data_IF_642276027459
#
_entry.id   IF_642276027459
#
_cell.length_a   1.000
_cell.length_b   1.000
_cell.length_c   1.000
_cell.angle_alpha   90.00
_cell.angle_beta   90.00
_cell.angle_gamma   90.00
#
_symmetry.space_group_name_H-M   'P 1'
#
loop_
_entity.id
_entity.type
_entity.pdbx_description
1 polymer ?
#
# COMPACT_ATOMS: atom_id res chain seq x y z
N UNK A 1 -28.18 -0.90 -46.25
CA UNK A 1 -27.29 -0.49 -45.14
C UNK A 1 -27.18 0.92 -45.21
N UNK A 2 -27.51 2.07 -44.84
CA UNK A 2 -27.31 3.73 -44.81
C UNK A 2 -25.99 3.70 -44.36
N UNK A 3 -25.52 4.44 -45.00
CA UNK A 3 -24.03 4.69 -44.59
C UNK A 3 -23.94 5.92 -42.85
N UNK A 4 -23.05 5.27 -42.72
CA UNK A 4 -23.42 5.86 -40.42
C UNK A 4 -23.21 7.22 -40.59
N UNK A 5 -23.78 8.31 -40.02
CA UNK A 5 -23.52 9.55 -40.39
C UNK A 5 -22.31 10.14 -39.52
N UNK A 6 -22.15 11.21 -39.72
CA UNK A 6 -20.64 11.80 -39.09
C UNK A 6 -20.80 11.71 -37.41
N UNK A 7 -22.43 12.23 -36.84
CA UNK A 7 -23.10 12.52 -35.61
C UNK A 7 -22.68 10.86 -34.50
N UNK A 8 -23.76 10.12 -35.35
CA UNK A 8 -23.08 8.73 -35.27
C UNK A 8 -22.05 8.54 -34.57
N UNK A 9 -21.01 7.83 -35.04
CA UNK A 9 -20.03 8.10 -35.11
C UNK A 9 -19.29 8.46 -34.10
N UNK A 10 -19.72 10.32 -33.86
CA UNK A 10 -19.22 11.00 -32.42
C UNK A 10 -19.67 10.20 -31.23
N UNK A 11 -21.07 9.99 -31.63
CA UNK A 11 -21.76 9.61 -30.34
C UNK A 11 -21.41 8.15 -29.78
N UNK A 12 -21.34 7.16 -31.04
CA UNK A 12 -20.08 6.10 -30.30
C UNK A 12 -19.14 6.17 -29.81
N UNK A 13 -18.11 7.14 -30.32
CA UNK A 13 -17.03 7.62 -29.92
C UNK A 13 -16.81 7.82 -28.16
N UNK A 14 -17.78 8.71 -27.88
CA UNK A 14 -18.40 9.40 -26.43
C UNK A 14 -18.90 8.26 -25.57
N UNK A 15 -19.31 7.39 -26.17
CA UNK A 15 -19.94 6.00 -25.53
C UNK A 15 -19.01 4.70 -24.99
N UNK A 16 -18.13 4.96 -26.17
CA UNK A 16 -16.61 4.10 -25.99
C UNK A 16 -15.80 5.00 -24.84
N UNK A 17 -15.93 6.12 -24.65
CA UNK A 17 -14.35 6.86 -23.89
C UNK A 17 -15.22 6.37 -22.55
N UNK A 18 -16.49 6.70 -22.58
CA UNK A 18 -17.43 6.83 -21.15
C UNK A 18 -16.84 5.03 -20.68
N UNK A 19 -17.65 4.52 -21.36
CA UNK A 19 -17.28 2.79 -21.21
C UNK A 19 -15.56 2.57 -20.22
N UNK A 20 -14.79 3.04 -21.21
CA UNK A 20 -13.20 2.83 -21.02
C UNK A 20 -12.82 3.88 -19.47
N UNK A 21 -13.58 4.99 -19.61
CA UNK A 21 -13.24 5.53 -18.21
C UNK A 21 -13.98 4.79 -16.83
N UNK A 22 -15.54 4.49 -17.32
CA UNK A 22 -15.76 3.11 -15.95
C UNK A 22 -14.84 2.11 -15.60
N UNK A 23 -14.86 1.55 -16.72
CA UNK A 23 -13.35 0.26 -16.59
C UNK A 23 -11.79 0.44 -16.12
N UNK A 24 -11.94 1.76 -16.01
CA UNK A 24 -10.43 2.11 -15.44
C UNK A 24 -10.87 2.86 -13.69
N UNK A 25 -11.77 3.32 -13.72
CA UNK A 25 -11.97 3.64 -12.57
C UNK A 25 -12.40 2.30 -11.91
N UNK A 26 -13.17 1.34 -11.74
CA UNK A 26 -13.24 -0.17 -11.62
C UNK A 26 -11.96 -1.01 -11.44
N UNK A 27 -11.15 -0.50 -12.05
CA UNK A 27 -9.56 -1.46 -11.91
C UNK A 27 -8.93 -0.57 -10.55
N UNK A 28 -8.98 0.71 -10.65
CA UNK A 28 -8.17 1.70 -10.32
C UNK A 28 -9.09 1.72 -8.57
N UNK A 29 -10.25 1.21 -8.44
CA UNK A 29 -10.99 0.19 -6.80
C UNK A 29 -10.38 -0.69 -6.66
N UNK A 30 -10.21 -1.76 -7.11
CA UNK A 30 -9.94 -2.81 -7.03
C UNK A 30 -8.06 -3.13 -6.79
N UNK A 31 -7.53 -2.31 -7.26
CA UNK A 31 -5.85 -1.58 -7.18
C UNK A 31 -6.02 -1.22 -5.70
N UNK A 32 -6.65 -0.13 -5.73
CA UNK A 32 -6.49 0.38 -3.99
C UNK A 32 -7.21 -0.28 -2.84
N UNK A 33 -8.14 -0.85 -3.09
CA UNK A 33 -8.69 -2.39 -2.39
C UNK A 33 -7.13 -2.91 -1.61
N UNK A 34 -6.69 -3.92 -2.82
CA UNK A 34 -5.32 -4.73 -2.30
C UNK A 34 -4.55 -3.87 -1.98
N UNK A 35 -3.90 -2.68 -1.96
CA UNK A 35 -3.16 -1.62 -1.47
C UNK A 35 -3.61 -1.68 -0.19
N UNK A 36 -5.11 -1.36 -0.07
CA UNK A 36 -5.64 -0.83 1.62
C UNK A 36 -5.63 -2.21 2.61
N UNK A 37 -5.64 -3.45 1.90
CA UNK A 37 -5.43 -4.68 2.88
C UNK A 37 -4.08 -4.92 2.92
N UNK A 38 -3.18 -4.65 1.96
CA UNK A 38 -2.16 -4.58 2.20
C UNK A 38 -1.23 -3.92 3.46
N UNK A 39 -1.34 -2.94 3.39
CA UNK A 39 -0.97 -1.79 4.61
C UNK A 39 -1.62 -2.02 5.41
N UNK A 40 -2.97 -2.59 5.65
CA UNK A 40 -3.65 -3.14 6.89
C UNK A 40 -2.59 -4.06 7.27
N UNK A 41 -2.68 -5.53 7.06
CA UNK A 41 -1.53 -6.64 7.15
C UNK A 41 -0.49 -6.09 7.53
N UNK A 42 0.71 -5.43 7.48
CA UNK A 42 1.84 -4.53 7.69
C UNK A 42 1.50 -4.03 8.71
N UNK A 43 0.19 -2.58 9.09
CA UNK A 43 0.35 -2.56 10.35
C UNK A 43 0.35 -3.93 11.40
N UNK A 44 -0.67 -4.64 11.72
CA UNK A 44 -0.86 -5.61 12.07
C UNK A 44 0.55 -6.37 12.88
N UNK A 45 0.44 -6.68 11.73
CA UNK A 45 1.63 -7.55 11.90
C UNK A 45 3.24 -6.41 12.76
N UNK A 46 3.76 -5.36 12.10
CA UNK A 46 4.27 -4.22 12.71
C UNK A 46 4.56 -4.63 14.16
N UNK A 47 2.61 -4.32 14.64
CA UNK A 47 2.36 -3.89 15.84
C UNK A 47 2.42 -5.44 16.82
N UNK A 48 2.24 -5.99 16.01
CA UNK A 48 2.84 -7.70 17.31
C UNK A 48 3.62 -8.09 17.15
N UNK A 49 5.11 -7.63 15.68
CA UNK A 49 6.52 -8.04 16.07
C UNK A 49 6.94 -6.70 16.81
N UNK A 50 6.19 -5.68 17.51
CA UNK A 50 6.84 -4.74 18.43
C UNK A 50 7.06 -5.40 19.86
N UNK A 51 5.66 -5.97 20.01
CA UNK A 51 4.89 -6.23 21.00
C UNK A 51 5.37 -7.63 21.62
N UNK A 52 5.84 -8.68 20.54
CA UNK A 52 6.56 -9.80 21.17
C UNK A 52 8.14 -9.39 21.42
N UNK A 53 8.61 -8.67 20.16
CA UNK A 53 9.97 -7.80 20.81
C UNK A 53 9.89 -7.13 22.46
N UNK A 54 9.09 -6.67 22.76
CA UNK A 54 9.09 -6.57 24.08
C UNK A 54 9.56 -7.58 25.50
N UNK A 55 8.86 -8.68 24.66
CA UNK A 55 8.65 -9.29 25.68
C UNK A 55 9.77 -10.86 25.33
N UNK A 56 10.19 -10.96 24.38
CA UNK A 56 10.80 -11.69 24.06
C UNK A 56 12.57 -11.60 23.57
N UNK A 57 13.90 -11.79 23.57
CA UNK A 57 15.36 -10.95 23.23
C UNK A 57 15.14 -11.58 21.81
N UNK A 58 15.14 -12.85 21.50
CA UNK A 58 14.79 -13.54 19.82
C UNK A 58 13.99 -12.17 18.77
N UNK A 59 12.96 -12.23 19.63
CA UNK A 59 12.29 -10.70 18.85
C UNK A 59 12.76 -8.96 18.56
N UNK A 60 13.71 -9.43 19.66
CA UNK A 60 14.34 -7.89 19.88
C UNK A 60 15.35 -8.18 19.30
N UNK A 61 16.37 -9.23 18.83
CA UNK A 61 17.26 -9.50 17.91
C UNK A 61 16.59 -9.26 16.10
N UNK A 62 15.54 -9.78 16.03
CA UNK A 62 14.99 -9.43 14.56
C UNK A 62 14.72 -8.46 14.60
N UNK A 63 14.24 -7.13 15.16
CA UNK A 63 14.07 -6.07 14.90
C UNK A 63 14.79 -5.03 15.12
N UNK A 64 16.09 -5.41 15.75
CA UNK A 64 17.05 -4.57 15.14
C UNK A 64 18.19 -4.69 14.09
N UNK A 65 17.94 -6.07 13.55
CA UNK A 65 18.54 -5.98 12.40
C UNK A 65 17.41 -6.05 11.45
N UNK A 66 16.34 -5.43 11.33
CA UNK A 66 15.73 -5.00 10.35
C UNK A 66 15.69 -3.73 10.60
N UNK A 67 15.51 -3.35 11.00
CA UNK A 67 16.11 -1.37 11.68
C UNK A 67 17.54 -1.63 11.06
N UNK A 68 18.09 -2.00 11.19
CA UNK A 68 19.58 -1.73 10.70
C UNK A 68 19.87 -1.38 8.58
N UNK A 69 18.98 -2.64 8.57
CA UNK A 69 18.64 -2.74 7.09
C UNK A 69 18.38 -1.70 6.19
N UNK A 70 17.85 -0.46 6.84
CA UNK A 70 16.70 1.14 6.27
C UNK A 70 17.97 1.26 5.59
N UNK A 71 17.99 1.76 4.64
CA UNK A 71 19.28 1.85 3.67
C UNK A 71 18.37 3.56 3.38
N UNK A 72 17.37 3.77 3.23
CA UNK A 72 16.68 4.85 2.78
C UNK A 72 16.94 5.83 4.19
N UNK A 73 17.65 6.91 3.63
CA UNK A 73 17.43 8.43 4.34
C UNK A 73 16.24 8.64 5.14
N UNK A 74 15.45 8.66 4.32
CA UNK A 74 13.80 9.23 4.61
C UNK A 74 13.45 7.84 5.37
N UNK A 75 13.58 6.75 5.40
CA UNK A 75 13.00 5.92 6.21
C UNK A 75 13.58 5.50 7.48
N UNK A 76 14.59 5.54 7.27
CA UNK A 76 15.60 5.39 8.74
C UNK A 76 15.07 6.73 9.77
N UNK A 77 14.56 8.17 9.63
CA UNK A 77 14.51 9.01 10.13
C UNK A 77 13.73 8.78 11.35
N UNK A 78 12.19 8.29 10.98
CA UNK A 78 11.63 7.79 12.21
C UNK A 78 12.57 7.04 13.33
N UNK A 79 13.40 6.32 13.24
CA UNK A 79 13.72 5.34 14.18
C UNK A 79 15.22 6.17 15.06
N UNK A 80 15.36 7.26 13.99
CA UNK A 80 16.63 8.20 15.33
C UNK A 80 16.34 8.28 16.63
N UNK A 81 17.01 7.46 17.57
CA UNK A 81 16.70 8.16 18.90
C UNK A 81 15.84 6.68 19.47
N UNK A 82 14.81 5.92 18.42
CA UNK A 82 13.85 4.87 18.73
C UNK A 82 14.21 4.03 19.19
N UNK A 83 14.35 3.37 20.65
CA UNK A 83 14.14 1.89 21.47
C UNK A 83 12.89 1.60 21.28
N UNK A 84 13.31 0.13 21.53
CA UNK A 84 11.99 -0.86 21.87
C UNK A 84 11.74 -0.85 22.98
N UNK A 85 10.20 -0.61 23.07
CA UNK A 85 9.57 -0.36 24.23
C UNK A 85 9.73 -1.62 25.40
N UNK A 86 10.41 -1.27 26.62
CA UNK A 86 10.52 -1.95 27.58
C UNK A 86 12.21 -2.85 27.55
N UNK A 87 12.97 -1.92 26.63
CA UNK A 87 14.43 -2.29 26.44
C UNK A 87 15.08 -1.32 27.51
N UNK A 88 14.43 -0.48 28.24
CA UNK A 88 14.77 0.47 29.27
C UNK A 88 14.38 -0.06 30.84
N UNK A 89 13.61 -1.08 31.11
CA UNK A 89 13.68 -1.82 32.51
C UNK A 89 14.63 -2.83 32.57
#
# INVERSE_FOLDING_TARGET
MAAPTPEAIEQARKRVNQAKARLDALNARVAAEGRRLDTRRKIILGGLLIDAASKDKRFAGIVSELTHRISRDQDRKPFEGWTLPGEDR
#
